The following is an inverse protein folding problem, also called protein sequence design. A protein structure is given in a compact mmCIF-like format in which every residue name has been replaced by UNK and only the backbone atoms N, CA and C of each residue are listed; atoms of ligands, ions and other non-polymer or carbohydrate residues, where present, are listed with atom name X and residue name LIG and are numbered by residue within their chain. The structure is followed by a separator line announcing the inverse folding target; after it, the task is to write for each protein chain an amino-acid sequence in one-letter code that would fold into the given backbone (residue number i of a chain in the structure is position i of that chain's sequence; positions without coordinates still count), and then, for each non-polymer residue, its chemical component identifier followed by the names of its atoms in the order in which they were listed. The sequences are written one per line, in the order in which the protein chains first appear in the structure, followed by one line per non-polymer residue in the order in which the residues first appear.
data_IF_719369202847
#
_entry.id   IF_719369202847
#
_cell.length_a   1.000
_cell.length_b   1.000
_cell.length_c   1.000
_cell.angle_alpha   90.00
_cell.angle_beta   90.00
_cell.angle_gamma   90.00
#
_symmetry.space_group_name_H-M   'P 1'
#
loop_
_entity.id
_entity.type
_entity.pdbx_description
1 polymer ?
#
# COMPACT_ATOMS: atom_id res chain seq x y z
N UNK A 1 -6.13 -7.66 22.79
CA UNK A 1 -5.70 -8.07 22.32
C UNK A 1 -6.21 -6.60 21.56
N UNK A 2 -6.02 -5.79 20.98
CA UNK A 2 -6.28 -4.08 20.47
C UNK A 2 -7.27 -4.33 19.34
N UNK A 3 -8.20 -3.92 19.35
CA UNK A 3 -9.58 -3.73 18.40
C UNK A 3 -8.92 -2.34 17.77
N UNK A 4 -8.84 -3.11 15.98
CA UNK A 4 -8.07 -2.17 15.63
C UNK A 4 -9.37 -1.93 14.61
N UNK A 5 -10.73 -1.73 14.74
CA UNK A 5 -11.85 -1.67 14.07
C UNK A 5 -12.54 -0.60 14.80
N UNK A 6 -12.05 0.25 15.86
CA UNK A 6 -12.59 1.32 16.62
C UNK A 6 -12.26 2.59 16.33
N UNK A 7 -12.91 3.97 16.28
CA UNK A 7 -12.30 5.04 16.67
C UNK A 7 -10.94 5.31 17.08
N UNK A 8 -10.21 5.60 16.34
CA UNK A 8 -8.74 6.17 17.43
C UNK A 8 -8.50 7.59 16.72
N UNK A 9 -8.02 7.91 18.08
CA UNK A 9 -7.95 10.01 18.00
C UNK A 9 -5.93 9.96 17.68
N UNK A 10 -5.18 8.63 17.48
CA UNK A 10 -3.95 8.60 17.44
C UNK A 10 -4.29 8.13 15.58
N UNK A 11 -3.67 8.52 14.73
CA UNK A 11 -3.59 7.50 13.74
C UNK A 11 -1.92 7.32 13.54
N UNK A 12 -1.97 6.17 13.95
CA UNK A 12 -0.67 5.08 13.16
C UNK A 12 -0.74 3.40 12.55
N UNK A 13 0.03 3.17 11.76
CA UNK A 13 -0.14 2.15 11.54
C UNK A 13 -1.08 1.16 11.95
N UNK A 14 -1.58 0.08 11.00
CA UNK A 14 -2.44 -1.13 11.58
C UNK A 14 -3.82 -1.32 12.25
N UNK A 15 -4.63 0.07 12.16
CA UNK A 15 -6.17 0.29 11.97
C UNK A 15 -6.52 -0.01 10.98
N UNK A 16 -7.95 0.24 11.36
CA UNK A 16 -8.51 0.26 10.37
C UNK A 16 -8.97 1.75 9.65
N UNK A 17 -9.40 1.97 7.84
CA UNK A 17 -8.89 3.39 7.27
C UNK A 17 -9.66 2.55 6.09
N UNK A 18 -10.31 3.34 5.27
CA UNK A 18 -10.54 3.34 4.10
C UNK A 18 -11.31 4.65 3.41
N UNK A 19 -11.67 4.54 1.98
CA UNK A 19 -12.35 5.69 1.33
C UNK A 19 -13.93 5.62 1.30
N UNK A 20 -14.54 6.79 1.47
CA UNK A 20 -15.92 6.30 1.74
C UNK A 20 -16.73 5.93 0.69
N UNK A 21 -15.97 5.16 -0.31
CA UNK A 21 -16.72 4.58 -1.76
C UNK A 21 -15.92 2.93 -1.59
N UNK A 22 -15.25 2.71 -0.80
CA UNK A 22 -15.05 1.03 -0.65
C UNK A 22 -15.10 0.53 0.56
N UNK A 23 -15.08 -0.30 0.96
CA UNK A 23 -15.74 -1.58 1.91
C UNK A 23 -14.08 -0.80 3.25
N UNK A 24 -13.03 -1.22 3.35
CA UNK A 24 -12.12 -0.53 4.86
C UNK A 24 -10.63 -1.36 4.04
N UNK A 25 -9.52 -1.35 4.66
CA UNK A 25 -8.60 -1.77 4.72
C UNK A 25 -7.96 -0.98 5.96
N UNK A 26 -6.42 -1.26 5.98
CA UNK A 26 -5.38 -0.95 6.61
C UNK A 26 -4.60 -0.05 6.66
N UNK A 27 -4.46 1.45 7.45
CA UNK A 27 -3.71 2.21 7.48
C UNK A 27 -1.98 1.84 7.49
N UNK A 28 -1.53 2.33 6.51
CA UNK A 28 0.24 1.53 6.83
C UNK A 28 0.75 2.81 7.83
N UNK A 29 0.65 3.76 7.82
CA UNK A 29 1.11 4.44 9.18
C UNK A 29 1.02 6.29 8.67
N UNK A 30 2.05 6.71 8.88
CA UNK A 30 2.42 8.46 8.72
C UNK A 30 3.53 8.50 7.86
N UNK A 31 3.35 9.17 7.07
CA UNK A 31 4.33 9.30 5.63
C UNK A 31 4.66 10.99 6.04
N UNK A 32 5.79 11.54 5.66
CA UNK A 32 6.48 12.77 5.00
C UNK A 32 5.99 12.72 3.59
N UNK A 33 5.43 13.33 2.90
CA UNK A 33 5.14 14.23 1.09
C UNK A 33 6.54 14.72 0.70
N UNK A 34 7.20 13.94 0.33
CA UNK A 34 8.52 14.65 -0.10
C UNK A 34 8.20 16.19 -1.45
N UNK A 35 6.85 15.82 -1.67
CA UNK A 35 6.41 17.19 -2.54
C UNK A 35 6.67 18.25 -2.01
N UNK A 36 6.04 18.15 -0.71
CA UNK A 36 5.81 19.49 0.03
C UNK A 36 6.20 19.35 1.24
N UNK A 37 6.64 18.72 1.87
CA UNK A 37 6.88 18.10 3.19
C UNK A 37 5.74 18.15 4.12
N UNK A 38 4.61 17.94 4.23
CA UNK A 38 3.42 17.85 4.86
C UNK A 38 3.37 16.40 5.43
N UNK A 39 2.90 16.34 6.21
CA UNK A 39 2.53 14.47 6.58
C UNK A 39 1.50 13.95 6.00
N UNK A 40 1.25 12.88 5.74
CA UNK A 40 -0.12 11.86 5.34
C UNK A 40 -0.72 10.82 5.47
N UNK A 41 -1.55 10.45 5.61
CA UNK A 41 -1.68 8.86 5.58
C UNK A 41 -1.46 7.97 4.61
N UNK A 42 -0.99 6.77 4.81
CA UNK A 42 -0.59 6.25 3.44
C UNK A 42 -1.55 4.47 3.54
N UNK A 43 -2.06 4.48 2.48
CA UNK A 43 -2.23 3.05 2.46
C UNK A 43 -2.36 2.27 0.94
N UNK A 44 -2.98 0.83 0.63
CA UNK A 44 -3.40 0.78 -0.98
C UNK A 44 -4.27 2.42 -1.52
N UNK A 45 -3.82 1.99 -3.04
CA UNK A 45 -4.94 2.88 -3.94
C UNK A 45 -6.30 2.04 -3.58
N UNK A 46 -6.25 1.00 -3.93
CA UNK A 46 -7.41 0.50 -3.64
C UNK A 46 -8.62 0.26 -2.12
N UNK A 47 -7.96 1.04 -1.23
CA UNK A 47 -8.19 0.89 -0.19
C UNK A 47 -8.71 2.53 -0.02
N UNK A 48 -7.94 3.62 -0.18
CA UNK A 48 -8.02 5.03 -0.71
C UNK A 48 -8.67 4.96 -1.76
N UNK A 49 -9.84 4.33 -2.85
CA UNK A 49 -9.71 4.91 -3.89
C UNK A 49 -10.37 5.75 -3.94
N UNK A 50 -10.39 7.04 -5.19
CA UNK A 50 -11.28 7.65 -5.42
C UNK A 50 -10.60 9.25 -6.29
N UNK A 51 -11.34 10.15 -6.38
CA UNK A 51 -10.56 11.16 -6.75
C UNK A 51 -10.04 12.23 -6.09
N UNK A 52 -8.69 12.71 -6.17
CA UNK A 52 -7.78 13.57 -5.33
C UNK A 52 -8.65 14.98 -4.87
N UNK A 53 -8.65 15.16 -3.84
CA UNK A 53 -8.62 16.40 -3.26
C UNK A 53 -10.07 16.55 -3.55
N UNK A 54 -11.30 15.12 -3.13
CA UNK A 54 -12.59 15.02 -3.33
C UNK A 54 -12.93 14.18 -2.21
N UNK A 55 -12.60 12.58 -2.84
CA UNK A 55 -12.81 11.56 -1.71
C UNK A 55 -12.39 11.96 -0.39
N UNK A 56 -13.09 11.44 0.06
CA UNK A 56 -13.33 11.37 1.81
C UNK A 56 -12.52 10.21 2.36
N UNK A 57 -11.64 10.11 2.95
CA UNK A 57 -10.74 8.90 3.35
C UNK A 57 -11.33 8.92 4.98
N UNK A 58 -12.12 7.60 6.03
CA UNK A 58 -12.66 7.09 7.09
C UNK A 58 -11.48 6.82 7.98
N UNK A 59 -11.27 7.04 9.14
CA UNK A 59 -10.75 6.08 10.39
C UNK A 59 -12.35 6.40 11.10
N UNK A 60 -12.88 4.69 11.65
CA UNK A 60 -12.05 3.30 10.73
C UNK A 60 -12.82 3.53 9.06
N UNK A 61 -12.41 2.73 8.48
CA UNK A 61 -13.43 2.57 7.14
C UNK A 61 -15.16 2.21 7.25
N UNK A 62 -15.27 2.54 6.32
CA UNK A 62 -16.89 1.95 5.98
C UNK A 62 -17.40 0.80 6.80
N UNK A 63 -16.72 -0.57 6.26
CA UNK A 63 -17.17 -1.57 6.61
C UNK A 63 -16.89 -1.39 8.25
N UNK A 64 -16.60 -1.04 9.08
CA UNK A 64 -16.30 -0.95 10.40
C UNK A 64 -17.11 0.00 11.24
N UNK A 65 -17.96 0.36 10.69
CA UNK A 65 -19.28 1.86 11.02
C UNK A 65 -18.65 2.97 11.18
N UNK A 66 -17.31 3.39 9.91
CA UNK A 66 -17.15 4.80 9.48
C UNK A 66 -18.14 5.27 8.99
N UNK A 67 -18.45 6.84 9.26
CA UNK A 67 -19.30 7.59 8.71
C UNK A 67 -18.80 9.34 7.97
N UNK A 68 -19.67 9.62 7.75
CA UNK A 68 -19.26 11.04 7.65
C UNK A 68 -18.62 11.87 8.85
N UNK A 69 -18.82 11.29 9.86
CA UNK A 69 -18.40 11.85 11.19
C UNK A 69 -17.17 11.61 11.63
N UNK A 70 -16.80 10.24 10.51
CA UNK A 70 -15.24 9.87 11.17
C UNK A 70 -14.39 10.30 9.95
N UNK A 71 -14.30 10.98 9.04
CA UNK A 71 -13.53 11.93 8.25
C UNK A 71 -12.25 12.27 8.72
N UNK A 72 -11.49 11.59 8.13
CA UNK A 72 -9.28 12.26 8.77
C UNK A 72 -8.60 12.64 7.50
N UNK A 73 -9.70 13.26 6.39
CA UNK A 73 -9.00 13.57 5.39
C UNK A 73 -9.49 13.27 3.99
N UNK A 74 -8.90 13.56 2.90
CA UNK A 74 -9.17 13.10 1.29
C UNK A 74 -8.05 13.07 1.14
N UNK A 75 -8.23 12.31 0.13
CA UNK A 75 -7.50 11.41 -1.10
C UNK A 75 -6.64 12.58 -1.65
N UNK A 76 -5.39 12.62 -1.59
CA UNK A 76 -3.96 13.29 -1.72
C UNK A 76 -3.08 13.31 -3.18
N UNK A 77 -2.81 11.67 -3.13
CA UNK A 77 -2.52 11.45 -4.63
C UNK A 77 -2.91 9.92 -4.56
N UNK A 78 -2.19 9.12 -5.47
CA UNK A 78 -2.16 7.77 -6.14
C UNK A 78 -1.19 7.28 -6.95
N UNK A 79 -0.67 5.94 -7.33
CA UNK A 79 0.27 5.48 -8.26
C UNK A 79 -0.95 5.17 -9.39
N UNK A 80 -0.85 5.47 -10.51
CA UNK A 80 -2.02 4.76 -11.48
C UNK A 80 -1.28 3.18 -11.62
N UNK A 81 -2.12 1.72 -11.72
CA UNK A 81 -2.00 0.75 -11.50
C UNK A 81 -2.26 0.17 -13.22
N UNK A 82 -2.74 1.02 -14.18
CA UNK A 82 -2.84 1.03 -15.17
C UNK A 82 -2.41 1.73 -16.49
N UNK A 83 -0.80 1.19 -16.48
CA UNK A 83 -0.04 1.97 -17.35
C UNK A 83 0.17 1.48 -18.27
N UNK A 84 0.25 1.93 -19.68
CA UNK A 84 -0.06 1.61 -21.15
C UNK A 84 1.70 2.40 -21.14
N UNK A 85 2.14 1.76 -21.96
CA UNK A 85 3.74 2.09 -23.02
C UNK A 85 2.79 3.83 -23.89
N UNK A 86 3.59 5.02 -23.76
CA UNK A 86 3.30 6.42 -24.59
C UNK A 86 4.01 5.64 -25.57
N UNK A 87 3.46 5.90 -26.60
CA UNK A 87 3.94 5.92 -28.38
C UNK A 87 4.44 7.19 -28.28
N UNK A 88 5.97 7.07 -28.58
CA UNK A 88 6.57 8.12 -29.32
C UNK A 88 6.14 8.59 -30.63
N UNK A 89 6.13 9.83 -30.81
CA UNK A 89 6.00 10.69 -32.20
C UNK A 89 6.10 10.30 -33.11
N UNK A 90 7.12 9.48 -33.46
CA UNK A 90 7.43 8.96 -34.99
C UNK A 90 6.48 7.72 -35.01
N UNK A 91 6.22 6.84 -33.90
CA UNK A 91 5.62 5.39 -33.89
C UNK A 91 3.88 6.08 -34.07
N UNK A 92 3.19 7.08 -33.74
CA UNK A 92 2.18 7.74 -33.49
C UNK A 92 1.94 7.69 -35.12
N UNK A 93 2.75 8.29 -35.78
CA UNK A 93 2.68 8.83 -37.70
C UNK A 93 2.92 7.20 -38.24
N UNK A 94 3.85 6.24 -37.89
CA UNK A 94 3.87 4.75 -38.53
C UNK A 94 2.00 4.33 -38.39
N UNK A 95 1.80 4.45 -37.41
CA UNK A 95 0.61 4.09 -36.88
C UNK A 95 -0.75 4.77 -37.74
N UNK A 96 -0.61 5.87 -37.58
CA UNK A 96 -1.75 7.18 -38.44
C UNK A 96 -1.71 6.51 -39.66
N UNK A 97 -0.51 6.28 -40.34
CA UNK A 97 -0.58 5.94 -41.98
C UNK A 97 -0.71 4.35 -41.99
N UNK A 98 -0.03 3.43 -41.32
CA UNK A 98 -0.28 1.80 -41.27
C UNK A 98 -0.90 0.83 -40.84
N UNK A 99 -1.92 1.82 -39.55
CA UNK A 99 -2.45 0.99 -38.10
C UNK A 99 -3.52 -0.20 -38.70
N UNK A 100 -3.91 -0.24 -39.73
CA UNK A 100 -4.83 -1.08 -39.95
C UNK A 100 -4.23 -2.41 -40.62
N UNK A 101 -3.11 -2.17 -41.23
CA UNK A 101 -1.67 -3.76 -41.64
C UNK A 101 -1.02 -3.45 -40.16
N UNK A 102 -0.73 -2.90 -39.41
CA UNK A 102 -0.20 -2.92 -38.22
C UNK A 102 -0.61 -2.60 -36.67
N UNK A 103 -1.55 -3.39 -36.82
CA UNK A 103 -2.50 -3.39 -35.19
C UNK A 103 -1.81 -4.02 -34.22
N UNK A 104 -1.24 -4.68 -34.07
CA UNK A 104 -0.12 -5.73 -32.81
C UNK A 104 0.91 -4.24 -32.54
N UNK A 105 1.41 -3.88 -33.58
CA UNK A 105 2.32 -2.76 -33.08
C UNK A 105 2.00 -1.64 -32.79
N UNK A 106 0.72 -1.10 -33.05
CA UNK A 106 0.12 -0.09 -33.07
C UNK A 106 -0.68 -0.12 -32.00
N UNK A 107 -0.48 -1.28 -30.78
CA UNK A 107 -1.41 -1.46 -29.79
C UNK A 107 -0.44 -1.28 -28.81
N UNK A 108 -0.33 -0.12 -27.82
CA UNK A 108 0.44 0.60 -26.41
C UNK A 108 0.20 -1.34 -25.29
N UNK A 109 1.87 -1.58 -25.54
CA UNK A 109 1.72 -2.84 -24.41
C UNK A 109 1.76 -2.26 -22.93
N UNK A 110 1.20 -3.16 -22.37
CA UNK A 110 0.78 -3.00 -20.85
C UNK A 110 2.32 -3.00 -20.02
N UNK A 111 2.41 -1.77 -19.20
CA UNK A 111 3.70 -1.56 -18.44
C UNK A 111 2.75 -2.69 -17.05
N UNK A 112 3.72 -3.61 -16.16
CA UNK A 112 3.59 -4.14 -15.10
C UNK A 112 3.87 -3.04 -14.37
N UNK A 113 2.71 -3.09 -13.15
CA UNK A 113 2.92 -2.00 -12.15
C UNK A 113 3.72 -2.16 -10.86
N UNK A 114 4.50 -1.93 -9.88
CA UNK A 114 5.68 -2.29 -9.19
C UNK A 114 4.44 -2.09 -7.69
N UNK A 115 3.50 -0.57 -7.61
CA UNK A 115 3.22 -0.53 -5.83
C UNK A 115 1.59 -0.40 -6.75
N UNK A 116 0.87 -0.45 -5.59
CA UNK A 116 -0.66 -0.24 -5.29
C UNK A 116 -0.78 0.89 -4.00
N UNK A 117 -0.09 2.05 -4.05
CA UNK A 117 -0.73 3.00 -3.21
C UNK A 117 -0.91 4.05 -3.43
N UNK A 118 -1.59 4.72 -2.54
CA UNK A 118 -2.06 5.96 -2.64
C UNK A 118 -1.55 6.71 -0.56
N UNK A 119 -1.91 8.43 -0.82
CA UNK A 119 -1.21 9.24 0.11
C UNK A 119 -2.78 9.95 0.65
N UNK A 120 -3.61 10.30 1.78
CA UNK A 120 -4.24 10.95 2.18
C UNK A 120 -3.95 12.09 3.17
N UNK A 121 -4.20 13.72 2.50
CA UNK A 121 -4.63 14.43 3.74
C UNK A 121 -4.57 14.24 5.23
N UNK A 122 -4.34 14.95 6.05
CA UNK A 122 -4.59 14.94 7.52
C UNK A 122 -5.64 16.38 7.93
N UNK A 123 -7.01 16.03 8.11
CA UNK A 123 -7.30 16.82 8.63
C UNK A 123 -8.37 17.11 9.55
N UNK A 124 -8.03 16.23 10.33
CA UNK A 124 -8.31 15.62 11.66
C UNK A 124 -8.02 14.48 12.51
N UNK A 125 -7.90 14.53 13.40
CA UNK A 125 -6.98 13.71 14.38
C UNK A 125 -5.64 13.74 14.26
N UNK A 126 -5.00 13.27 15.41
CA UNK A 126 -3.66 13.67 15.51
C UNK A 126 -2.85 12.16 15.06
N UNK A 127 -1.66 12.36 13.73
CA UNK A 127 -0.96 11.94 13.21
C UNK A 127 0.05 11.27 14.37
N UNK A 128 0.56 10.18 14.39
CA UNK A 128 1.21 9.53 15.04
C UNK A 128 2.26 8.56 14.58
N UNK A 129 3.74 8.71 13.71
CA UNK A 129 4.64 8.04 13.76
C UNK A 129 4.41 6.43 14.06
N UNK A 130 4.70 5.02 13.26
CA UNK A 130 5.11 3.84 13.77
C UNK A 130 3.61 3.17 13.46
N UNK A 131 3.60 2.08 14.20
CA UNK A 131 2.38 1.36 14.02
C UNK A 131 1.75 0.40 15.46
N UNK A 132 0.76 0.35 15.44
CA UNK A 132 0.14 -0.49 16.74
C UNK A 132 0.13 -2.39 16.61
N UNK A 133 1.14 -2.38 17.71
CA UNK A 133 0.82 -3.87 18.30
C UNK A 133 -0.23 -4.47 18.54
N UNK A 134 0.06 -5.56 18.82
CA UNK A 134 -1.50 -6.19 19.29
C UNK A 134 -2.14 -6.14 20.63
N UNK A 135 -1.18 -5.27 22.00
CA UNK A 135 -0.77 -5.19 23.05
C UNK A 135 -1.82 -3.37 22.99
N UNK A 136 -1.77 -3.27 22.20
CA UNK A 136 -1.92 -1.81 22.11
C UNK A 136 -1.18 -0.60 21.84
N UNK A 137 0.00 -1.12 22.18
CA UNK A 137 1.47 -0.49 22.58
C UNK A 137 1.83 0.46 20.82
N UNK A 138 2.09 1.78 20.42
CA UNK A 138 2.99 2.04 19.37
C UNK A 138 4.25 1.94 19.53
N UNK A 139 4.89 1.05 18.13
CA UNK A 139 6.44 1.17 18.12
C UNK A 139 7.05 1.94 17.41
N UNK A 140 7.95 2.70 17.09
CA UNK A 140 8.48 3.46 16.04
C UNK A 140 9.36 2.70 15.40
N UNK A 141 9.58 1.70 14.14
CA UNK A 141 10.57 1.43 13.41
C UNK A 141 11.16 2.55 12.79
N UNK A 142 12.67 3.28 13.06
CA UNK A 142 12.70 4.14 12.44
C UNK A 142 13.86 3.56 10.84
N UNK A 143 14.03 2.55 10.74
CA UNK A 143 14.65 2.58 9.88
C UNK A 143 14.16 1.79 8.49
N UNK A 144 13.99 1.67 7.33
CA UNK A 144 13.91 1.41 6.04
C UNK A 144 14.71 0.11 5.48
N UNK A 145 14.31 -0.33 4.65
CA UNK A 145 14.57 -1.68 3.84
C UNK A 145 14.04 -1.23 2.23
N UNK A 146 14.92 -1.27 0.92
CA UNK A 146 14.49 -1.18 -0.33
C UNK A 146 13.59 -1.92 -0.91
N UNK A 147 13.85 -3.33 -0.05
CA UNK A 147 12.90 -4.88 -0.50
C UNK A 147 13.59 -5.65 -1.39
N UNK A 148 14.68 -5.12 -2.31
CA UNK A 148 15.21 -6.35 -2.47
C UNK A 148 16.65 -6.99 -1.90
N UNK A 149 16.70 -8.14 -2.23
CA UNK A 149 17.93 -9.21 -1.84
C UNK A 149 17.26 -9.35 -0.35
N UNK A 150 16.18 -9.84 -0.04
CA UNK A 150 15.99 -9.72 1.37
C UNK A 150 15.20 -11.89 1.24
N UNK A 151 15.19 -12.60 -0.08
CA UNK A 151 14.89 -13.89 -0.48
C UNK A 151 14.76 -14.84 1.17
N UNK A 152 14.43 -15.62 1.74
CA UNK A 152 14.90 -16.29 3.07
C UNK A 152 14.81 -15.57 4.31
N UNK A 153 14.68 -14.50 4.56
CA UNK A 153 14.85 -13.13 5.52
C UNK A 153 12.74 -13.74 5.89
N UNK A 154 12.63 -13.37 7.53
CA UNK A 154 11.37 -13.40 7.68
C UNK A 154 11.62 -12.02 7.97
N UNK A 155 9.80 -11.61 7.97
CA UNK A 155 8.85 -10.48 7.84
C UNK A 155 7.79 -10.36 9.03
N UNK A 156 7.55 -9.71 9.20
CA UNK A 156 5.88 -9.01 10.56
C UNK A 156 5.22 -8.13 9.56
N UNK A 157 3.91 -8.55 9.82
CA UNK A 157 3.10 -6.78 9.58
C UNK A 157 2.01 -6.83 10.63
N UNK A 158 1.70 -6.29 10.69
CA UNK A 158 0.39 -5.98 11.61
C UNK A 158 -0.96 -5.26 10.57
N UNK A 159 -2.45 -5.97 10.45
CA UNK A 159 -3.38 -5.95 9.79
C UNK A 159 -4.67 -6.02 10.56
N UNK A 160 -5.34 -4.86 10.20
CA UNK A 160 -6.56 -4.81 10.73
C UNK A 160 -7.22 -5.90 10.39
N UNK A 161 -7.29 -7.19 9.92
CA UNK A 161 -8.08 -7.85 10.24
C UNK A 161 -7.38 -9.19 11.09
N UNK A 162 -6.44 -9.64 10.28
CA UNK A 162 -5.69 -10.19 11.56
C UNK A 162 -4.22 -10.21 12.52
N UNK A 163 -4.51 -8.29 12.93
CA UNK A 163 -3.38 -8.33 13.32
C UNK A 163 -1.72 -8.49 12.98
N UNK A 164 -1.09 -8.85 14.26
CA UNK A 164 0.74 -9.03 13.79
C UNK A 164 -0.08 -10.89 13.34
N UNK A 165 1.28 -10.86 12.24
CA UNK A 165 1.02 -12.23 11.31
C UNK A 165 2.53 -12.03 11.23
N UNK A 166 3.65 -13.26 11.42
CA UNK A 166 4.71 -13.01 10.80
C UNK A 166 4.43 -14.04 9.53
N UNK A 167 5.81 -13.96 8.38
CA UNK A 167 5.47 -15.00 7.56
C UNK A 167 7.54 -15.33 7.00
N UNK A 168 7.58 -15.59 6.11
CA UNK A 168 9.01 -15.80 5.38
C UNK A 168 9.06 -15.80 3.77
N UNK A 169 9.88 -15.12 3.81
CA UNK A 169 10.28 -14.09 2.10
C UNK A 169 10.15 -15.56 1.26
N UNK A 170 9.45 -15.58 0.55
CA UNK A 170 9.69 -17.24 -0.65
C UNK A 170 10.71 -16.67 -2.05
N UNK A 171 10.00 -15.38 -2.11
CA UNK A 171 10.92 -14.44 -4.08
C UNK A 171 10.98 -12.77 -2.77
N UNK A 172 11.81 -12.31 -3.14
CA UNK A 172 11.84 -10.60 -3.32
C UNK A 172 11.57 -10.26 -4.42
N UNK A 173 11.65 -10.79 -5.33
CA UNK A 173 11.62 -10.17 -6.84
C UNK A 173 10.40 -11.32 -7.84
N UNK A 174 8.87 -11.16 -7.92
CA UNK A 174 8.14 -12.02 -8.55
C UNK A 174 7.14 -11.02 -9.23
N UNK A 175 7.03 -11.66 -10.06
CA UNK A 175 5.90 -11.38 -11.31
C UNK A 175 5.13 -12.24 -10.96
N UNK A 176 3.47 -10.96 -10.89
CA UNK A 176 2.16 -11.94 -10.24
C UNK A 176 0.94 -11.23 -11.15
N UNK A 177 0.26 -12.29 -11.42
CA UNK A 177 -1.16 -10.92 -11.98
C UNK A 177 -2.39 -11.40 -10.60
N UNK A 178 -2.97 -10.49 -10.77
CA UNK A 178 -3.53 -9.78 -9.13
C UNK A 178 -5.59 -9.73 -9.56
N UNK A 179 -6.23 -9.89 -9.38
CA UNK A 179 -7.47 -9.80 -9.53
C UNK A 179 -8.21 -8.50 -9.19
N UNK A 180 -8.58 -7.47 -9.52
CA UNK A 180 -9.28 -6.84 -8.69
C UNK A 180 -10.71 -6.39 -8.97
N UNK A 181 -11.27 -7.72 -9.18
CA UNK A 181 -12.54 -7.74 -10.00
C UNK A 181 -13.51 -7.88 -10.43
N UNK A 182 -12.57 -6.53 -11.41
CA UNK A 182 -13.06 -6.37 -13.04
C UNK A 182 -12.18 -6.86 -13.71
N UNK A 183 -11.20 -6.93 -13.54
CA UNK A 183 -9.98 -7.14 -14.31
C UNK A 183 -8.67 -7.62 -13.82
N UNK A 184 -7.57 -8.28 -14.46
CA UNK A 184 -6.87 -9.11 -13.95
C UNK A 184 -5.59 -7.88 -14.30
N UNK A 185 -4.89 -7.56 -13.35
CA UNK A 185 -3.53 -6.64 -13.33
C UNK A 185 -2.48 -7.30 -13.01
N UNK A 186 -1.15 -6.81 -13.91
CA UNK A 186 0.23 -7.64 -13.98
C UNK A 186 1.17 -6.81 -12.62
N UNK A 187 1.41 -6.71 -11.90
CA UNK A 187 2.47 -6.57 -11.06
C UNK A 187 4.47 -6.79 -10.85
N UNK A 188 4.79 -6.54 -11.16
CA UNK A 188 6.49 -7.02 -11.26
C UNK A 188 6.81 -5.98 -10.39
N UNK A 189 8.36 -7.14 -10.18
CA UNK A 189 9.15 -6.88 -8.83
C UNK A 189 9.01 -6.29 -7.32
N UNK A 190 7.57 -7.61 -7.01
CA UNK A 190 6.73 -7.59 -6.08
C UNK A 190 7.58 -8.42 -4.68
N UNK A 191 7.18 -8.78 -3.79
CA UNK A 191 7.75 -9.64 -2.81
C UNK A 191 6.57 -10.64 -2.47
N UNK A 192 7.06 -11.82 -2.74
CA UNK A 192 5.91 -13.03 -2.41
C UNK A 192 6.30 -13.60 -0.99
N UNK A 193 5.48 -13.93 0.44
CA UNK A 193 5.91 -14.57 1.23
C UNK A 193 4.49 -15.35 1.27
N UNK A 194 5.18 -16.55 2.61
CA UNK A 194 4.67 -17.49 3.18
C UNK A 194 4.14 -17.17 4.32
N UNK A 195 2.68 -16.55 4.68
CA UNK A 195 2.54 -16.23 6.00
C UNK A 195 1.00 -15.68 5.61
N UNK A 196 0.12 -15.56 7.04
CA UNK A 196 -1.04 -15.71 7.29
C UNK A 196 -1.52 -14.30 6.64
N UNK A 197 -2.48 -14.02 5.44
CA UNK A 197 -3.22 -12.83 5.61
C UNK A 197 -4.86 -12.98 5.17
N UNK A 198 -5.50 -12.05 5.25
CA UNK A 198 -6.77 -12.06 5.06
C UNK A 198 -7.54 -10.92 4.41
N UNK A 199 -8.47 -10.93 3.60
CA UNK A 199 -9.23 -9.73 3.32
C UNK A 199 -9.50 -8.49 4.65
N UNK A 200 -9.28 -7.70 4.14
CA UNK A 200 -8.84 -6.40 4.68
C UNK A 200 -7.49 -5.91 5.46
N UNK A 201 -6.53 -7.15 5.36
CA UNK A 201 -5.17 -6.40 5.37
C UNK A 201 -4.66 -5.59 4.23
N UNK A 202 -4.99 -5.84 3.56
CA UNK A 202 -4.62 -4.56 2.52
C UNK A 202 -3.94 -3.24 3.07
N UNK A 203 -3.20 -2.86 2.64
CA UNK A 203 -2.28 -1.60 3.50
C UNK A 203 -1.38 -1.74 4.60
N UNK A 204 -1.58 -3.04 5.17
CA UNK A 204 -0.78 -3.62 6.61
C UNK A 204 1.26 -3.24 6.13
N UNK A 205 1.68 -2.37 6.95
CA UNK A 205 2.62 -2.42 7.04
C UNK A 205 3.52 -3.56 7.10
N UNK A 206 4.55 -3.53 6.21
CA UNK A 206 5.74 -5.08 6.59
C UNK A 206 6.75 -4.44 6.69
N UNK A 207 7.68 -5.12 7.87
CA UNK A 207 8.32 -5.44 8.36
C UNK A 207 9.69 -5.96 8.20
N UNK A 208 10.67 -6.02 8.19
CA UNK A 208 11.73 -6.85 7.99
C UNK A 208 12.26 -7.43 9.13
N UNK A 209 12.18 -8.19 9.66
CA UNK A 209 12.73 -8.67 11.50
C UNK A 209 14.13 -9.15 11.50
N UNK A 210 14.29 -8.42 12.37
CA UNK A 210 15.86 -8.51 13.20
C UNK A 210 16.18 -9.58 14.66
N UNK A 211 15.13 -9.56 15.32
CA UNK A 211 14.75 -10.52 16.33
C UNK A 211 13.82 -11.13 16.43
N UNK A 212 13.81 -11.59 17.96
CA UNK A 212 12.40 -12.73 18.37
C UNK A 212 11.01 -12.25 17.75
N UNK A 213 11.37 -10.93 18.21
CA UNK A 213 10.19 -10.00 18.85
C UNK A 213 10.51 -8.80 17.93
N UNK A 214 8.71 -8.04 17.38
CA UNK A 214 8.85 -6.32 16.99
C UNK A 214 9.14 -5.39 17.76
N UNK A 215 10.20 -4.80 16.93
CA UNK A 215 11.35 -3.99 17.62
C UNK A 215 11.49 -2.52 16.98
N UNK A 216 11.70 -1.66 17.14
CA UNK A 216 12.21 -0.04 16.46
C UNK A 216 13.48 -0.30 15.51
N UNK A 217 14.43 -1.71 15.75
CA UNK A 217 14.87 -2.19 14.98
C UNK A 217 14.61 -2.36 13.89
N UNK A 218 13.68 -3.12 13.98
CA UNK A 218 13.12 -3.70 12.62
C UNK A 218 13.03 -2.67 11.08
N UNK A 219 13.08 -2.97 10.13
CA UNK A 219 12.70 -2.19 8.56
C UNK A 219 11.77 -2.11 7.61
N UNK A 220 11.03 -1.22 7.94
CA UNK A 220 9.90 -0.70 7.14
C UNK A 220 10.49 -1.26 5.71
N UNK A 221 9.82 -2.00 5.08
CA UNK A 221 9.92 -2.84 3.79
C UNK A 221 9.08 -2.52 2.47
N UNK A 222 7.78 -2.73 3.02
CA UNK A 222 6.63 -2.56 1.88
C UNK A 222 5.40 -3.03 2.82
N UNK A 223 4.30 -2.51 2.00
CA UNK A 223 2.92 -2.38 2.00
C UNK A 223 2.15 -3.82 1.26
N UNK A 224 1.64 -4.48 2.50
CA UNK A 224 0.73 -5.26 1.72
C UNK A 224 -0.39 -4.98 0.74
N UNK A 225 -0.34 -5.52 -0.22
CA UNK A 225 -1.34 -5.65 -1.36
C UNK A 225 -2.37 -7.08 -1.76
N UNK A 226 -1.95 -7.61 -1.83
CA UNK A 226 -2.52 -8.92 -2.25
C UNK A 226 -2.43 -10.46 -1.62
N UNK A 227 -3.17 -11.35 -1.67
CA UNK A 227 -2.61 -12.64 -0.93
C UNK A 227 -4.13 -13.48 -0.69
N UNK A 228 -3.82 -14.63 -0.02
CA UNK A 228 -4.35 -15.98 0.32
C UNK A 228 -4.13 -15.98 2.08
N UNK A 229 -4.71 -17.43 2.07
CA UNK A 229 -4.44 -17.76 3.68
C UNK A 229 -3.23 -18.33 4.08
N UNK A 230 -2.26 -18.68 3.20
CA UNK A 230 -1.31 -18.99 2.84
C UNK A 230 0.05 -18.42 2.50
N UNK A 231 -0.41 -17.42 2.04
CA UNK A 231 0.97 -16.56 1.38
C UNK A 231 0.28 -15.04 1.03
N UNK A 232 1.07 -14.04 1.31
CA UNK A 232 0.65 -12.68 1.03
C UNK A 232 1.51 -11.86 0.13
N UNK A 233 1.60 -11.27 -0.56
CA UNK A 233 2.21 -10.45 -2.00
C UNK A 233 2.32 -8.60 -0.81
N UNK A 234 3.13 -7.84 -1.33
CA UNK A 234 3.34 -6.44 -0.70
C UNK A 234 4.51 -6.00 -1.68
N UNK A 235 4.35 -4.87 -1.81
CA UNK A 235 4.88 -3.71 -2.43
C UNK A 235 6.00 -3.35 -1.87
N UNK A 236 7.18 -3.03 -2.60
CA UNK A 236 8.28 -2.81 -2.16
C UNK A 236 8.46 -1.08 -2.00
N UNK A 237 9.24 -1.02 -0.47
CA UNK A 237 9.33 0.49 -0.23
C UNK A 237 9.88 1.45 -1.15
N UNK A 238 11.10 0.78 -1.90
CA UNK A 238 11.79 1.57 -3.25
C UNK A 238 10.80 2.28 -3.80
N UNK A 239 9.57 1.57 -4.24
CA UNK A 239 8.79 1.99 -5.50
C UNK A 239 7.66 2.98 -4.80
N UNK A 240 7.20 2.59 -3.89
CA UNK A 240 6.44 3.70 -2.64
C UNK A 240 7.35 5.07 -2.88
N UNK A 241 8.71 5.41 -2.61
CA UNK A 241 9.24 6.67 -2.38
C UNK A 241 9.49 7.09 -3.77
N UNK A 242 9.97 6.39 -5.08
CA UNK A 242 10.19 6.59 -6.31
C UNK A 242 8.89 7.06 -6.96
N UNK A 243 7.93 6.38 -6.51
CA UNK A 243 6.56 6.75 -7.78
C UNK A 243 5.57 7.61 -6.85
N UNK A 244 5.39 7.07 -5.43
CA UNK A 244 4.31 8.05 -5.00
C UNK A 244 5.03 9.84 -4.17
N UNK A 245 6.26 9.35 -3.95
CA UNK A 245 6.76 10.30 -3.39
C UNK A 245 6.74 11.05 -1.98
N UNK A 246 6.65 9.76 -1.31
CA UNK A 246 6.38 9.45 0.39
C UNK A 246 7.58 8.59 0.78
N UNK A 247 7.62 9.79 2.28
CA UNK A 247 8.87 8.73 3.08
C UNK A 247 8.75 8.32 4.37
N UNK A 248 8.93 6.93 4.63
CA UNK A 248 8.32 6.68 5.75
C UNK A 248 9.30 7.08 7.06
N UNK A 249 8.74 7.50 7.99
CA UNK A 249 9.57 8.15 9.54
C UNK A 249 8.70 7.45 10.81
N UNK A 250 9.94 7.32 11.49
CA UNK A 250 9.54 6.70 12.53
C UNK A 250 9.25 7.62 13.95
N UNK A 251 9.82 8.44 13.52
CA UNK A 251 9.46 9.56 14.73
C UNK A 251 9.31 10.96 14.23
#
# INVERSE_FOLDING_TARGET
MLDRTRRYDLLAGGISIGSEIVTAGTLTGVFIDKKDGTNVLVSNFHVFMGTPYKTKILQPGKYDGGSDNDVVGLLKRYVPIERREKFPWWKKLVCLLFGWFLEEYCTPSEIPSHVDVACATIEARKPEYGVYLDNGQIIHPKSTHSGDGITGSTVWKVGRTTGYTEGNIVSSSSKVKVWYGDKWIVFDDVVLVKGLARGGDSGSPVFLKKGEQPSEEDSFVGILFAGSTDYFIFCKYKYIVEELGVEWKGD
#
